data_IF_377911755699
#
_entry.id   IF_377911755699
#
_cell.length_a   1.000
_cell.length_b   1.000
_cell.length_c   1.000
_cell.angle_alpha   90.00
_cell.angle_beta   90.00
_cell.angle_gamma   90.00
#
_symmetry.space_group_name_H-M   'P 1'
#
loop_
_entity.id
_entity.type
_entity.pdbx_description
1 polymer ?
#
# COMPACT_ATOMS: atom_id res chain seq x y z
N UNK A 1 -19.18 29.10 -4.94
CA UNK A 1 -19.39 27.33 -4.84
C UNK A 1 -18.01 26.56 -5.76
N UNK A 2 -16.73 26.36 -5.28
CA UNK A 2 -16.34 25.07 -6.14
C UNK A 2 -15.37 24.42 -5.08
N UNK A 3 -15.68 23.66 -4.79
CA UNK A 3 -14.86 22.84 -3.60
C UNK A 3 -14.85 21.59 -4.86
N UNK A 4 -13.80 21.43 -5.89
CA UNK A 4 -13.86 20.40 -6.39
C UNK A 4 -12.60 20.27 -6.61
N UNK A 5 -11.92 20.06 -5.27
CA UNK A 5 -10.41 19.27 -5.27
C UNK A 5 -10.89 17.82 -4.96
N UNK A 6 -10.72 17.27 -6.21
CA UNK A 6 -10.60 15.58 -6.10
C UNK A 6 -9.54 15.80 -5.06
N UNK A 7 -9.98 15.26 -3.61
CA UNK A 7 -8.85 14.55 -2.55
C UNK A 7 -8.04 13.66 -3.52
N UNK A 8 -7.15 13.62 -3.69
CA UNK A 8 -6.07 12.92 -4.49
C UNK A 8 -5.71 11.71 -3.37
N UNK A 9 -6.56 10.18 -3.58
CA UNK A 9 -5.75 9.38 -2.32
C UNK A 9 -4.42 9.70 -1.90
N UNK A 10 -4.41 9.53 -0.38
CA UNK A 10 -2.60 9.53 -0.58
C UNK A 10 -1.61 8.54 -1.32
N UNK A 11 -0.57 8.02 -1.17
CA UNK A 11 0.32 7.44 -2.19
C UNK A 11 0.01 5.84 -0.83
N UNK A 12 -0.40 4.54 -1.78
CA UNK A 12 -0.61 3.45 -0.93
C UNK A 12 1.32 3.38 -0.20
N UNK A 13 1.01 3.23 1.16
CA UNK A 13 1.92 3.02 1.77
C UNK A 13 2.72 1.75 1.29
N UNK A 14 2.80 0.52 0.96
CA UNK A 14 3.81 -0.15 0.37
C UNK A 14 4.80 0.20 -0.86
N UNK A 15 3.89 1.19 -1.63
CA UNK A 15 4.61 1.43 -2.66
C UNK A 15 5.22 2.71 -2.02
N UNK A 16 4.98 3.39 -1.37
CA UNK A 16 5.76 4.38 -0.83
C UNK A 16 7.22 3.53 -0.32
N UNK A 17 7.05 2.83 0.84
CA UNK A 17 8.12 1.84 1.00
C UNK A 17 9.17 1.69 -0.08
N UNK A 18 8.41 0.86 -0.78
CA UNK A 18 9.30 0.37 -1.88
C UNK A 18 9.54 1.17 -3.00
N UNK A 19 9.39 2.82 -3.25
CA UNK A 19 10.12 3.67 -3.58
C UNK A 19 11.08 4.26 -2.68
N UNK A 20 11.53 4.67 -1.41
CA UNK A 20 11.76 4.69 -0.68
C UNK A 20 13.28 4.19 -0.30
N UNK A 21 12.51 3.01 -0.64
CA UNK A 21 13.99 1.47 -0.84
C UNK A 21 14.69 1.75 -2.59
N UNK A 22 14.08 2.34 -3.37
CA UNK A 22 14.39 2.55 -4.55
C UNK A 22 14.25 1.69 -5.41
N UNK A 23 13.27 0.54 -4.74
CA UNK A 23 13.61 -0.83 -5.35
C UNK A 23 12.15 -1.41 -6.48
N UNK A 24 12.68 -1.61 -7.57
CA UNK A 24 11.20 -2.15 -8.38
C UNK A 24 10.38 -2.87 -7.90
N UNK A 25 9.20 -3.41 -8.33
CA UNK A 25 8.35 -4.53 -7.54
C UNK A 25 9.11 -5.54 -7.65
N UNK A 26 9.85 -6.24 -8.81
CA UNK A 26 11.18 -7.01 -8.84
C UNK A 26 11.45 -7.36 -7.70
N UNK A 27 12.65 -6.25 -7.50
CA UNK A 27 13.28 -6.39 -6.59
C UNK A 27 12.94 -6.41 -5.06
N UNK A 28 11.83 -5.23 -4.80
CA UNK A 28 11.09 -5.75 -3.51
C UNK A 28 10.59 -7.22 -3.17
N UNK A 29 9.85 -7.87 -4.22
CA UNK A 29 9.10 -8.72 -4.38
C UNK A 29 10.20 -10.19 -3.84
N UNK A 30 11.49 -10.05 -4.28
CA UNK A 30 12.55 -11.28 -4.10
C UNK A 30 12.61 -10.55 -2.49
N UNK A 31 12.80 -9.63 -2.18
CA UNK A 31 13.73 -8.85 -0.78
C UNK A 31 12.59 -9.56 0.48
N UNK A 32 10.97 -9.11 0.36
CA UNK A 32 9.99 -10.03 1.09
C UNK A 32 9.43 -11.38 0.54
N UNK A 33 9.78 -11.83 -0.37
CA UNK A 33 9.70 -13.28 -0.81
C UNK A 33 8.17 -13.52 -1.26
N UNK A 34 7.72 -12.58 -1.90
CA UNK A 34 6.66 -12.62 -3.15
C UNK A 34 6.97 -12.51 -4.23
N UNK A 35 5.93 -12.56 -5.55
CA UNK A 35 6.05 -12.67 -6.48
C UNK A 35 5.46 -11.32 -7.02
N UNK A 36 6.32 -10.52 -8.00
CA UNK A 36 5.78 -9.15 -8.04
C UNK A 36 4.39 -8.96 -8.59
N UNK A 37 3.50 -9.53 -9.07
CA UNK A 37 2.05 -9.66 -9.40
C UNK A 37 1.30 -9.41 -8.34
N UNK A 38 1.74 -10.46 -6.84
CA UNK A 38 1.11 -10.06 -5.48
C UNK A 38 1.42 -8.56 -5.06
N UNK A 39 2.49 -7.90 -4.99
CA UNK A 39 2.93 -6.34 -5.01
C UNK A 39 1.77 -5.21 -5.74
N UNK A 40 1.70 -6.05 -7.14
CA UNK A 40 0.96 -4.86 -8.40
C UNK A 40 -0.61 -5.22 -7.69
N UNK A 41 -1.14 -6.29 -6.66
CA UNK A 41 -2.74 -6.26 -6.63
C UNK A 41 -2.35 -5.49 -5.09
N UNK A 42 -1.56 -5.36 -4.41
CA UNK A 42 -1.47 -4.95 -2.80
C UNK A 42 -1.52 -3.61 -3.19
N UNK A 43 -0.50 -3.21 -4.30
CA UNK A 43 0.00 -1.37 -4.37
C UNK A 43 -1.33 -0.63 -5.03
N UNK A 44 -2.02 -1.79 -5.68
CA UNK A 44 -3.05 -1.69 -6.37
C UNK A 44 -4.63 -1.30 -5.61
N UNK A 45 -4.79 -1.90 -4.45
CA UNK A 45 -5.65 -1.99 -3.73
C UNK A 45 -6.94 -2.94 -3.83
N UNK A 46 -6.25 -3.97 -4.58
CA UNK A 46 -7.07 -5.50 -4.97
C UNK A 46 -7.68 -6.09 -3.45
N UNK A 47 -6.36 -5.74 -2.63
CA UNK A 47 -6.50 -6.39 -0.73
C UNK A 47 -7.37 -5.19 -0.16
N UNK A 48 -8.73 -5.70 0.61
CA UNK A 48 -9.48 -4.70 1.14
C UNK A 48 -8.35 -4.62 2.54
N UNK A 49 -7.78 -5.81 3.33
CA UNK A 49 -6.76 -5.07 4.49
C UNK A 49 -5.79 -5.76 4.29
N UNK A 50 -4.55 -4.61 5.07
CA UNK A 50 -3.16 -5.25 5.19
C UNK A 50 -3.07 -6.54 5.62
N UNK A 51 -2.15 -7.80 4.76
CA UNK A 51 -2.25 -8.94 5.17
C UNK A 51 -0.80 -9.28 6.11
N UNK A 52 -1.11 -9.32 7.10
CA UNK A 52 -0.47 -9.55 8.36
C UNK A 52 0.89 -10.43 8.41
N UNK A 53 0.42 -11.82 7.59
CA UNK A 53 1.73 -12.54 6.78
C UNK A 53 2.89 -11.73 6.22
N UNK A 54 2.35 -10.94 5.36
CA UNK A 54 3.04 -9.73 4.62
C UNK A 54 3.88 -8.91 5.41
N UNK A 55 3.26 -8.52 6.47
CA UNK A 55 4.16 -7.47 7.60
C UNK A 55 4.76 -8.45 8.28
N UNK A 56 4.96 -9.39 8.70
CA UNK A 56 5.93 -10.27 9.26
C UNK A 56 7.44 -9.91 8.33
N UNK A 57 7.52 -10.30 6.62
CA UNK A 57 8.34 -9.84 5.95
C UNK A 57 8.86 -8.44 5.64
N UNK A 58 8.17 -7.62 6.78
CA UNK A 58 8.81 -6.28 6.88
C UNK A 58 9.69 -5.87 7.58
N UNK A 59 9.75 -6.66 9.15
CA UNK A 59 10.34 -6.44 9.74
C UNK A 59 11.79 -6.43 10.15
N UNK A 60 11.99 -7.86 8.97
CA UNK A 60 13.35 -7.98 8.76
C UNK A 60 14.22 -6.79 7.82
N UNK A 61 13.36 -5.69 7.33
CA UNK A 61 13.64 -4.43 7.03
C UNK A 61 14.38 -3.50 8.18
N UNK A 62 13.74 -3.78 9.08
CA UNK A 62 13.11 -2.65 10.43
C UNK A 62 12.28 -1.87 10.22
N UNK A 63 11.17 -2.65 9.34
CA UNK A 63 9.83 -1.95 8.90
C UNK A 63 8.96 -2.50 9.83
N UNK A 64 8.28 -1.76 11.08
CA UNK A 64 7.30 -1.94 11.74
C UNK A 64 5.70 -1.94 11.00
N UNK A 65 5.20 -3.37 10.89
CA UNK A 65 4.36 -3.52 10.40
C UNK A 65 3.10 -3.04 10.78
N UNK A 66 3.06 -2.67 12.08
CA UNK A 66 1.94 -1.68 12.75
C UNK A 66 1.27 -0.58 11.93
N UNK A 67 2.37 0.38 12.47
CA UNK A 67 2.11 1.68 11.58
C UNK A 67 1.52 1.80 9.94
N UNK A 68 2.25 0.58 9.16
CA UNK A 68 2.16 0.60 7.70
C UNK A 68 0.83 -0.27 7.96
N UNK A 69 0.19 -0.76 8.30
CA UNK A 69 -1.18 -1.70 8.60
C UNK A 69 -2.24 -0.46 8.15
N UNK A 70 -2.39 0.26 9.78
CA UNK A 70 -3.09 1.92 9.86
C UNK A 70 -2.94 2.40 8.82
N UNK A 71 -1.86 2.55 8.01
CA UNK A 71 -1.85 3.85 6.71
C UNK A 71 -2.64 2.59 5.56
N UNK A 72 -2.32 1.53 5.39
CA UNK A 72 -2.74 0.73 4.50
C UNK A 72 -4.86 0.71 4.92
N UNK A 73 -4.98 0.76 5.68
CA UNK A 73 -6.42 0.79 5.97
C UNK A 73 -7.15 1.66 5.44
N UNK A 74 -6.55 3.07 5.92
CA UNK A 74 -6.96 4.17 5.83
C UNK A 74 -7.34 4.83 4.23
N UNK A 75 -5.62 4.32 3.77
CA UNK A 75 -5.60 4.71 2.67
C UNK A 75 -6.57 3.94 1.72
N UNK A 76 -6.81 2.69 1.58
CA UNK A 76 -8.69 2.02 1.23
C UNK A 76 -9.74 2.39 1.50
N UNK A 77 -10.02 3.22 2.63
CA UNK A 77 -11.44 3.51 3.25
C UNK A 77 -11.41 4.96 2.24
N UNK A 78 -9.88 5.78 1.51
CA UNK A 78 -10.06 7.23 1.12
C UNK A 78 -10.70 6.72 -0.53
N UNK A 79 -9.58 5.64 -1.40
CA UNK A 79 -10.06 4.88 -2.11
C UNK A 79 -11.42 4.40 -2.49
N UNK A 80 -12.14 4.10 -1.39
CA UNK A 80 -13.31 3.47 -1.41
C UNK A 80 -13.90 4.63 -2.01
N UNK A 81 -14.00 5.52 -0.38
CA UNK A 81 -14.58 6.52 -0.65
C UNK A 81 -14.94 7.51 -2.22
N UNK A 82 -13.76 7.70 -2.72
CA UNK A 82 -13.46 8.03 -4.11
C UNK A 82 -14.34 7.52 -5.26
N UNK A 83 -14.30 5.73 -5.14
CA UNK A 83 -15.35 5.17 -5.87
C UNK A 83 -16.86 4.92 -5.72
N UNK A 84 -17.05 5.65 -5.10
CA UNK A 84 -18.47 5.37 -3.81
C UNK A 84 -19.15 6.36 -4.53
N UNK A 85 -18.69 7.57 -4.39
CA UNK A 85 -18.77 9.23 -4.62
C UNK A 85 -19.51 9.53 -5.62
N UNK A 86 -20.12 8.29 -6.66
CA UNK A 86 -21.10 8.76 -7.93
C UNK A 86 -22.12 8.50 -7.70
#
# INVERSE_FOLDING_TARGET
>A
MQATAARRARENPIRAIRRALGMSRRDFGRLVRVDPSYLLDLEGGRFERFPEWFGERLRPLGIDPTPVAREYEEWRREMQAMFRGE
#
